data_IF_574845912389
#
_entry.id   IF_574845912389
#
_cell.length_a   1.000
_cell.length_b   1.000
_cell.length_c   1.000
_cell.angle_alpha   90.00
_cell.angle_beta   90.00
_cell.angle_gamma   90.00
#
_symmetry.space_group_name_H-M   'P 1'
#
loop_
_entity.id
_entity.type
_entity.pdbx_description
1 polymer ?
#
# COMPACT_ATOMS: atom_id res chain seq x y z
N UNK A 1 6.47 35.12 -79.25
CA UNK A 1 7.74 35.39 -78.46
C UNK A 1 7.29 35.54 -77.18
N UNK A 2 6.86 34.75 -76.11
CA UNK A 2 7.03 34.59 -74.68
C UNK A 2 7.14 32.71 -74.51
N UNK A 3 8.60 32.75 -73.83
CA UNK A 3 8.77 31.44 -73.29
C UNK A 3 8.41 31.73 -71.92
N UNK A 4 7.64 30.86 -70.89
CA UNK A 4 7.74 29.73 -69.67
C UNK A 4 8.60 30.78 -69.06
N UNK A 5 7.82 31.08 -67.83
CA UNK A 5 7.82 31.27 -66.12
C UNK A 5 8.62 29.95 -65.56
N UNK A 6 9.90 30.03 -65.02
CA UNK A 6 10.42 29.09 -64.56
C UNK A 6 10.31 29.01 -63.16
N UNK A 7 9.18 28.17 -62.24
CA UNK A 7 9.34 27.84 -60.94
C UNK A 7 10.45 27.81 -60.56
N UNK A 8 11.31 28.11 -59.28
CA UNK A 8 12.29 27.59 -58.48
C UNK A 8 11.30 26.24 -57.98
N UNK A 9 12.28 24.66 -58.07
CA UNK A 9 11.84 24.08 -57.15
C UNK A 9 12.38 24.15 -56.16
N UNK A 10 11.49 24.13 -55.13
CA UNK A 10 11.75 24.04 -53.40
C UNK A 10 13.04 22.86 -53.26
N UNK A 11 14.13 23.92 -52.83
CA UNK A 11 14.74 22.73 -52.28
C UNK A 11 14.68 21.85 -50.90
N UNK A 12 14.94 20.85 -51.06
CA UNK A 12 14.78 20.08 -49.93
C UNK A 12 15.42 20.41 -48.35
N UNK A 13 15.30 20.77 -47.48
CA UNK A 13 15.79 20.64 -46.56
C UNK A 13 16.10 19.71 -46.56
N UNK A 14 17.67 19.80 -45.26
CA UNK A 14 18.42 18.51 -45.45
C UNK A 14 17.87 17.91 -44.44
N UNK A 15 17.03 16.49 -44.92
CA UNK A 15 16.77 15.32 -43.81
C UNK A 15 18.19 14.96 -42.81
N UNK A 16 18.75 15.89 -41.61
CA UNK A 16 19.32 14.85 -41.21
C UNK A 16 18.99 13.55 -40.89
N UNK A 17 19.71 12.63 -41.30
CA UNK A 17 19.70 11.30 -41.43
C UNK A 17 19.99 10.56 -39.99
N UNK A 18 19.62 11.18 -38.89
CA UNK A 18 20.27 10.44 -37.64
C UNK A 18 20.57 9.18 -37.74
N UNK A 19 21.62 8.90 -37.00
CA UNK A 19 22.38 7.37 -37.07
C UNK A 19 21.53 6.61 -36.09
N UNK A 20 21.80 5.66 -36.43
CA UNK A 20 20.73 4.35 -35.59
C UNK A 20 21.44 4.50 -33.89
N UNK A 21 22.76 4.77 -33.41
CA UNK A 21 22.91 5.20 -32.59
C UNK A 21 22.38 6.04 -31.40
N UNK A 22 22.61 7.60 -32.30
CA UNK A 22 21.66 8.42 -32.07
C UNK A 22 20.26 8.06 -31.48
N UNK A 23 19.38 7.64 -32.28
CA UNK A 23 18.24 7.26 -31.75
C UNK A 23 17.84 6.39 -31.08
N UNK A 24 19.16 5.36 -30.44
CA UNK A 24 18.97 4.45 -29.59
C UNK A 24 19.38 5.45 -28.51
N UNK A 25 19.96 6.37 -28.38
CA UNK A 25 20.61 7.24 -27.19
C UNK A 25 18.75 7.77 -27.14
N UNK A 26 18.52 8.68 -27.76
CA UNK A 26 17.13 9.36 -27.38
C UNK A 26 15.98 8.41 -26.58
N UNK A 27 15.95 7.07 -27.47
CA UNK A 27 14.83 6.57 -26.54
C UNK A 27 15.35 5.63 -25.31
N UNK A 28 16.57 5.75 -24.86
CA UNK A 28 16.69 5.33 -23.66
C UNK A 28 17.19 6.39 -22.63
N UNK A 29 17.25 7.89 -22.97
CA UNK A 29 16.82 8.97 -22.38
C UNK A 29 15.64 9.18 -21.71
N UNK A 30 14.70 8.71 -22.81
CA UNK A 30 12.87 8.87 -22.99
C UNK A 30 12.66 7.44 -22.11
N UNK A 31 13.24 6.42 -21.80
CA UNK A 31 12.36 5.26 -20.92
C UNK A 31 13.29 5.76 -19.34
N UNK A 32 14.20 6.41 -19.48
CA UNK A 32 14.74 7.29 -17.59
C UNK A 32 13.74 8.39 -17.71
N UNK A 33 13.26 8.92 -18.55
CA UNK A 33 13.04 10.33 -18.45
C UNK A 33 11.39 9.81 -17.69
N UNK A 34 10.72 8.86 -18.74
CA UNK A 34 9.70 8.33 -18.25
C UNK A 34 9.48 7.52 -16.96
N UNK A 35 10.54 6.94 -16.55
CA UNK A 35 10.41 6.09 -15.26
C UNK A 35 11.03 6.97 -14.07
N UNK A 36 11.54 8.00 -14.45
CA UNK A 36 11.76 9.50 -13.47
C UNK A 36 10.40 9.50 -13.49
N UNK A 37 9.34 10.29 -14.07
CA UNK A 37 8.24 10.38 -14.52
C UNK A 37 7.11 9.65 -13.63
N UNK A 38 7.18 8.12 -14.21
CA UNK A 38 6.50 7.59 -13.27
C UNK A 38 6.56 7.32 -12.01
N UNK A 39 8.37 7.11 -11.44
CA UNK A 39 8.12 7.04 -10.21
C UNK A 39 7.80 8.38 -9.29
N UNK A 40 8.07 9.50 -9.96
CA UNK A 40 7.50 10.80 -9.36
C UNK A 40 6.01 10.64 -9.17
N UNK A 41 5.39 10.39 -10.20
CA UNK A 41 3.93 10.10 -10.07
C UNK A 41 3.29 9.33 -9.09
N UNK A 42 3.86 7.98 -8.51
CA UNK A 42 2.85 7.15 -8.30
C UNK A 42 3.90 7.71 -6.42
N UNK A 43 4.04 8.63 -6.25
CA UNK A 43 4.62 9.20 -5.28
C UNK A 43 3.47 10.64 -5.13
N UNK A 44 3.42 11.31 -5.90
CA UNK A 44 2.39 12.49 -5.65
C UNK A 44 1.23 12.23 -6.15
N UNK A 45 0.93 11.30 -6.99
CA UNK A 45 -0.48 10.75 -7.65
C UNK A 45 -0.57 9.85 -6.44
N UNK A 46 -1.62 10.16 -5.35
CA UNK A 46 -2.63 9.10 -4.43
C UNK A 46 -3.32 8.86 -4.90
N UNK A 47 -3.76 7.47 -4.79
CA UNK A 47 -5.12 6.91 -5.47
C UNK A 47 -5.82 6.64 -3.83
N UNK A 48 -7.15 6.26 -3.72
CA UNK A 48 -7.88 6.20 -3.09
C UNK A 48 -7.73 5.50 -1.82
N UNK A 49 -6.47 4.93 -1.65
CA UNK A 49 -5.78 4.75 -0.59
C UNK A 49 -4.50 4.86 -0.25
N UNK A 50 -3.69 5.23 0.96
CA UNK A 50 -2.83 5.46 1.68
C UNK A 50 -2.95 6.66 2.03
N UNK A 51 -1.70 6.96 3.24
CA UNK A 51 -1.30 8.28 3.91
C UNK A 51 -0.47 8.89 2.72
N UNK A 52 -0.53 10.21 2.26
CA UNK A 52 0.37 11.49 1.62
C UNK A 52 1.42 11.62 1.98
N UNK A 53 2.56 11.43 1.71
CA UNK A 53 3.68 12.01 1.50
C UNK A 53 4.28 13.68 1.31
N UNK A 54 4.80 14.67 1.64
CA UNK A 54 4.76 15.45 1.88
C UNK A 54 5.56 15.70 0.62
N UNK A 55 5.39 16.36 -0.80
CA UNK A 55 6.04 16.75 -1.81
C UNK A 55 7.56 16.97 -1.50
N UNK A 56 8.37 16.83 -0.79
CA UNK A 56 9.54 17.28 -0.65
C UNK A 56 10.16 16.08 0.16
N UNK A 57 9.80 14.66 -0.12
CA UNK A 57 10.48 13.81 0.38
C UNK A 57 11.48 13.00 -0.12
N UNK A 58 12.10 13.40 -1.39
CA UNK A 58 12.65 13.02 -2.31
C UNK A 58 14.68 13.51 -1.40
N UNK A 59 14.25 14.29 -0.75
CA UNK A 59 15.81 14.76 0.48
C UNK A 59 16.28 14.68 1.47
N UNK A 60 15.45 13.60 1.87
CA UNK A 60 14.85 12.45 3.16
C UNK A 60 16.59 11.72 2.76
N UNK A 61 17.68 11.45 3.76
CA UNK A 61 18.74 10.43 3.22
C UNK A 61 18.05 9.06 3.97
N UNK A 62 17.40 9.17 5.46
CA UNK A 62 16.59 8.14 6.12
C UNK A 62 15.51 7.18 5.02
N UNK A 63 15.46 7.79 3.94
CA UNK A 63 14.37 6.86 2.15
C UNK A 63 15.55 6.05 1.70
N UNK A 64 16.75 7.06 1.06
CA UNK A 64 17.51 6.33 -0.26
C UNK A 64 17.82 4.97 0.40
N UNK A 65 18.50 5.30 1.81
CA UNK A 65 18.61 3.79 2.54
C UNK A 65 18.18 3.42 3.35
N UNK A 66 17.15 2.47 3.42
CA UNK A 66 16.02 2.04 4.45
C UNK A 66 17.33 0.96 5.19
N UNK A 67 17.88 1.36 6.30
CA UNK A 67 17.91 0.18 6.89
C UNK A 67 17.63 -0.79 6.68
N UNK A 68 18.04 -1.55 6.23
CA UNK A 68 17.44 -3.42 6.41
C UNK A 68 17.67 -3.99 7.56
N UNK A 69 16.75 -2.96 8.22
CA UNK A 69 15.66 -3.98 9.08
C UNK A 69 15.36 -4.96 9.03
N UNK A 70 16.20 -6.07 9.33
CA UNK A 70 15.95 -7.59 8.70
C UNK A 70 14.55 -8.00 9.18
N UNK A 71 13.84 -8.50 8.54
CA UNK A 71 12.56 -9.17 8.97
C UNK A 71 13.07 -10.33 10.18
N UNK A 72 13.79 -9.91 10.89
CA UNK A 72 13.75 -10.52 12.66
C UNK A 72 12.55 -10.59 13.04
N UNK A 73 11.99 -11.57 13.25
CA UNK A 73 11.01 -12.10 14.83
C UNK A 73 10.50 -10.56 15.23
N UNK A 74 9.38 -10.87 15.30
CA UNK A 74 8.46 -10.37 16.75
C UNK A 74 9.03 -9.75 17.48
N UNK A 75 9.85 -8.70 17.81
CA UNK A 75 10.69 -8.37 19.00
C UNK A 75 9.76 -7.86 19.54
N UNK A 76 9.60 -8.45 20.85
CA UNK A 76 8.17 -7.57 22.06
C UNK A 76 9.99 -6.23 22.38
N UNK A 77 9.79 -5.79 22.08
CA UNK A 77 10.49 -4.08 22.20
C UNK A 77 9.58 -3.94 23.71
N UNK A 78 10.13 -4.18 24.45
CA UNK A 78 9.23 -3.71 25.93
C UNK A 78 9.00 -2.26 26.25
N UNK A 79 7.44 -2.44 26.10
CA UNK A 79 6.96 -0.91 26.83
C UNK A 79 6.71 -1.51 27.91
N UNK A 80 7.35 -0.89 29.09
CA UNK A 80 7.44 -1.10 30.31
C UNK A 80 5.93 0.01 30.48
N UNK A 81 5.37 -0.76 31.51
CA UNK A 81 4.10 0.22 32.46
C UNK A 81 2.50 0.05 32.21
N UNK A 82 1.86 -1.19 33.04
CA UNK A 82 0.94 -1.06 33.74
C UNK A 82 -0.62 -0.58 33.57
N UNK A 83 -0.70 -0.59 31.86
CA UNK A 83 -2.26 -0.36 31.69
C UNK A 83 -2.47 -2.14 31.01
N UNK A 84 -3.62 -2.78 31.36
CA UNK A 84 -4.52 -4.02 30.95
C UNK A 84 -3.95 -4.05 29.90
N UNK A 85 -3.16 -5.48 29.46
CA UNK A 85 -2.69 -5.70 27.75
C UNK A 85 -3.61 -4.86 26.80
N UNK A 86 -3.79 -3.90 26.10
CA UNK A 86 -4.24 -3.35 24.92
C UNK A 86 -4.37 -4.08 23.64
N UNK A 87 -4.66 -4.47 22.77
CA UNK A 87 -4.57 -4.84 21.43
C UNK A 87 -4.67 -3.81 20.59
N UNK A 88 -5.59 -2.97 21.00
CA UNK A 88 -6.04 -1.73 20.32
C UNK A 88 -6.63 -0.69 21.03
N UNK A 89 -6.35 0.85 21.09
CA UNK A 89 -6.57 1.81 21.99
C UNK A 89 -7.13 3.01 20.67
N UNK A 90 -8.06 3.36 20.85
CA UNK A 90 -8.83 4.69 20.00
C UNK A 90 -9.17 5.55 20.90
N UNK A 91 -8.49 7.05 21.00
CA UNK A 91 -8.84 7.88 21.58
C UNK A 91 -9.57 9.06 20.86
N UNK A 92 -10.56 9.64 20.72
CA UNK A 92 -11.38 10.85 20.70
C UNK A 92 -10.83 10.60 18.82
N UNK A 93 -11.19 9.80 18.29
CA UNK A 93 -10.98 9.73 16.74
C UNK A 93 -12.11 9.94 15.95
N UNK A 94 -11.72 10.95 14.64
CA UNK A 94 -12.57 12.20 14.33
C UNK A 94 -12.01 11.71 12.80
N UNK A 95 -12.78 11.45 11.85
CA UNK A 95 -12.77 11.40 10.30
C UNK A 95 -13.97 12.48 9.47
N UNK A 96 -13.08 13.48 9.10
CA UNK A 96 -14.08 14.18 7.80
C UNK A 96 -13.50 14.30 6.32
N UNK A 97 -14.83 13.77 5.58
CA UNK A 97 -13.98 13.70 4.65
C UNK A 97 -13.74 15.07 3.49
N UNK A 98 -13.46 15.30 2.23
CA UNK A 98 -13.50 16.55 1.89
C UNK A 98 -15.45 17.12 1.15
N UNK A 99 -15.51 17.99 1.85
CA UNK A 99 -16.96 18.40 1.43
C UNK A 99 -17.63 18.21 2.84
N UNK A 100 -17.00 17.91 3.68
CA UNK A 100 -17.41 18.41 5.32
C UNK A 100 -18.61 17.10 5.64
N UNK A 101 -17.90 16.35 5.20
CA UNK A 101 -19.06 15.15 5.50
C UNK A 101 -17.81 14.37 6.76
N UNK A 102 -19.17 14.47 8.09
CA UNK A 102 -18.70 13.63 9.19
C UNK A 102 -18.81 12.33 8.94
N UNK A 103 -17.53 11.10 8.75
CA UNK A 103 -17.66 9.79 8.73
C UNK A 103 -17.64 9.37 10.10
N UNK A 104 -16.69 9.30 11.30
CA UNK A 104 -16.34 9.37 12.42
C UNK A 104 -16.33 10.94 13.66
N UNK A 105 -17.58 10.51 14.58
CA UNK A 105 -17.06 11.98 15.28
C UNK A 105 -16.70 11.43 16.88
N UNK A 106 -15.89 11.83 17.44
CA UNK A 106 -15.32 11.69 18.51
C UNK A 106 -15.73 10.04 19.03
N UNK A 107 -14.95 9.07 18.36
CA UNK A 107 -15.04 8.19 19.22
C UNK A 107 -13.73 7.67 19.98
N UNK A 108 -14.29 6.96 20.98
CA UNK A 108 -13.34 5.92 22.03
C UNK A 108 -13.50 4.81 22.09
N UNK A 109 -12.34 3.87 21.83
CA UNK A 109 -12.59 2.28 21.98
C UNK A 109 -11.24 1.70 22.83
N UNK A 110 -10.96 0.87 23.23
CA UNK A 110 -10.13 0.20 23.53
C UNK A 110 -10.67 -1.36 23.88
N UNK A 111 -10.11 -1.69 23.30
CA UNK A 111 -9.91 -3.94 22.56
C UNK A 111 -9.09 -4.52 23.67
N UNK A 112 -9.08 -5.41 24.42
CA UNK A 112 -7.85 -6.12 25.27
C UNK A 112 -7.65 -7.53 24.30
N UNK A 113 -6.44 -7.59 24.37
CA UNK A 113 -5.56 -8.63 23.79
C UNK A 113 -7.23 -10.46 24.14
N UNK A 114 -7.12 -10.91 23.51
CA UNK A 114 -8.25 -12.20 23.54
C UNK A 114 -9.46 -12.24 23.35
N UNK A 115 -9.85 -10.68 23.35
CA UNK A 115 -10.92 -10.27 22.93
C UNK A 115 -11.58 -10.08 21.48
N UNK A 116 -13.25 -10.77 21.33
CA UNK A 116 -13.50 -10.58 20.26
C UNK A 116 -14.85 -9.14 20.26
N UNK A 117 -14.26 -8.63 19.39
CA UNK A 117 -14.99 -7.17 19.35
C UNK A 117 -15.46 -7.07 18.25
N UNK A 118 -16.80 -7.02 18.17
CA UNK A 118 -17.45 -6.18 16.82
C UNK A 118 -18.26 -5.16 16.69
N UNK A 119 -18.22 -4.11 16.19
CA UNK A 119 -18.64 -3.30 15.87
C UNK A 119 -19.86 -3.32 14.79
N UNK A 120 -21.18 -3.08 15.00
CA UNK A 120 -22.42 -2.74 14.73
C UNK A 120 -23.21 -1.39 14.80
N UNK A 121 -24.00 -1.26 13.68
CA UNK A 121 -24.33 -0.42 13.43
C UNK A 121 -25.14 -0.24 12.00
N UNK A 122 -25.83 0.72 11.71
CA UNK A 122 -26.66 1.11 10.41
C UNK A 122 -25.49 1.19 8.48
N UNK A 123 -25.69 0.97 7.70
CA UNK A 123 -25.02 1.74 6.81
C UNK A 123 -24.46 2.80 6.52
N UNK A 124 -23.33 3.40 6.36
CA UNK A 124 -23.12 4.76 6.35
C UNK A 124 -22.52 4.85 8.18
N UNK A 125 -23.22 4.57 8.97
CA UNK A 125 -22.68 4.61 10.31
C UNK A 125 -20.86 4.88 10.80
N UNK A 126 -20.35 4.61 9.49
CA UNK A 126 -18.93 5.10 9.72
C UNK A 126 -17.63 3.74 10.38
N UNK A 127 -18.34 2.74 9.97
CA UNK A 127 -17.80 1.45 10.72
C UNK A 127 -16.77 0.89 9.79
N UNK A 128 -16.87 1.12 8.11
CA UNK A 128 -15.66 0.55 7.95
C UNK A 128 -14.36 1.77 7.35
N UNK A 129 -15.25 3.38 7.70
CA UNK A 129 -14.06 4.03 7.57
C UNK A 129 -13.37 4.22 8.74
N UNK A 130 -13.87 3.94 10.38
CA UNK A 130 -13.48 3.48 11.40
C UNK A 130 -12.09 2.72 10.98
N UNK A 131 -12.51 1.18 10.67
CA UNK A 131 -11.46 0.03 10.31
C UNK A 131 -10.35 0.90 9.34
N UNK A 132 -10.81 0.86 8.26
CA UNK A 132 -9.72 2.05 7.59
C UNK A 132 -8.93 2.77 8.44
N UNK A 133 -9.24 3.60 8.90
CA UNK A 133 -8.40 4.66 9.66
C UNK A 133 -7.45 3.90 10.75
N UNK A 134 -7.54 2.71 11.31
CA UNK A 134 -7.28 1.64 12.38
C UNK A 134 -5.62 1.17 11.47
N UNK A 135 -6.31 0.55 10.23
CA UNK A 135 -5.65 -0.01 9.27
C UNK A 135 -4.75 0.63 8.61
N UNK A 136 -4.55 1.87 8.37
CA UNK A 136 -4.00 3.19 7.97
C UNK A 136 -4.10 3.22 6.79
N UNK A 137 -5.90 2.86 5.80
CA UNK A 137 -5.46 3.21 4.61
C UNK A 137 -6.13 4.46 4.23
N UNK A 138 -6.63 4.95 5.23
CA UNK A 138 -7.65 6.57 5.33
C UNK A 138 -7.05 7.09 6.52
N UNK A 139 -6.21 8.50 6.30
CA UNK A 139 -5.21 9.08 7.53
C UNK A 139 -7.03 9.36 8.46
N UNK A 140 -6.47 9.67 9.21
CA UNK A 140 -7.80 10.24 10.83
C UNK A 140 -7.72 11.76 10.59
N UNK A 141 -8.21 12.44 10.55
CA UNK A 141 -8.60 14.03 11.01
C UNK A 141 -8.10 14.72 12.32
N UNK A 142 -8.56 14.19 13.42
CA UNK A 142 -8.18 14.54 14.28
C UNK A 142 -8.27 13.13 15.37
N UNK A 143 -7.92 12.49 16.41
CA UNK A 143 -8.34 12.34 17.00
C UNK A 143 -6.50 10.70 17.29
N UNK A 144 -6.38 9.98 17.87
CA UNK A 144 -5.74 9.24 18.12
C UNK A 144 -5.97 7.48 17.96
N UNK A 145 -4.76 6.98 17.82
CA UNK A 145 -5.03 5.38 17.33
C UNK A 145 -3.91 4.49 17.96
N UNK A 146 -3.94 3.33 18.29
CA UNK A 146 -2.96 2.79 18.60
C UNK A 146 -3.15 1.15 18.51
N UNK A 147 -2.13 0.47 18.18
CA UNK A 147 -1.97 -1.23 18.15
C UNK A 147 -1.19 -1.51 18.90
N UNK A 148 -1.34 -3.05 19.74
CA UNK A 148 -0.03 -3.20 20.51
C UNK A 148 1.12 -2.28 20.69
N UNK A 149 0.49 -0.94 20.84
CA UNK A 149 1.32 0.20 21.62
C UNK A 149 2.02 0.64 20.69
N UNK A 150 2.00 0.25 18.99
CA UNK A 150 2.43 1.05 17.82
C UNK A 150 1.50 1.91 17.40
N UNK A 151 1.40 3.39 17.66
CA UNK A 151 0.61 4.30 17.11
C UNK A 151 0.86 4.47 15.68
N UNK A 152 -0.64 4.74 15.04
CA UNK A 152 -1.06 4.35 13.64
C UNK A 152 -0.55 5.84 12.85
N UNK A 153 0.04 6.54 13.20
CA UNK A 153 -0.07 7.86 12.50
C UNK A 153 1.46 7.58 12.52
N UNK A 154 2.38 7.61 13.39
CA UNK A 154 3.93 7.79 13.34
C UNK A 154 4.53 6.65 13.13
N UNK A 155 3.71 5.39 13.01
CA UNK A 155 4.45 3.70 13.14
C UNK A 155 3.71 3.09 12.68
N UNK A 156 3.16 3.16 11.47
CA UNK A 156 2.01 2.75 10.59
C UNK A 156 2.69 1.23 10.03
N UNK A 157 4.21 1.18 9.66
CA UNK A 157 4.55 -0.34 8.75
C UNK A 157 4.25 -0.95 10.44
N UNK A 158 5.02 -0.75 11.23
CA UNK A 158 5.00 -1.73 12.48
C UNK A 158 3.44 -2.04 13.15
N UNK A 159 2.39 -0.81 12.72
CA UNK A 159 0.70 -1.35 12.99
C UNK A 159 0.58 -2.26 11.71
N UNK A 160 1.00 -2.51 10.38
CA UNK A 160 0.29 -3.23 9.74
C UNK A 160 1.42 -4.56 9.72
N UNK A 161 2.41 -4.78 10.10
CA UNK A 161 2.92 -6.31 10.43
C UNK A 161 2.76 -6.80 11.35
N UNK A 162 1.57 -6.40 12.35
CA UNK A 162 0.91 -7.16 13.40
C UNK A 162 -0.31 -6.95 12.88
N UNK A 163 -0.73 -6.14 12.36
CA UNK A 163 -2.78 -6.01 11.96
C UNK A 163 -2.53 -6.96 10.95
N UNK A 164 -3.64 -7.81 10.25
CA UNK A 164 -4.37 -7.93 8.98
C UNK A 164 -5.31 -7.84 9.15
N UNK A 165 -6.38 -7.28 8.02
CA UNK A 165 -7.66 -7.43 7.09
C UNK A 165 -8.34 -8.11 6.19
N UNK A 166 -9.41 -8.73 6.33
CA UNK A 166 -9.93 -9.20 5.59
C UNK A 166 -10.75 -8.19 4.43
N UNK A 167 -10.64 -8.02 3.63
CA UNK A 167 -11.66 -6.91 2.67
C UNK A 167 -12.97 -7.82 2.55
N UNK A 168 -13.86 -6.69 2.19
CA UNK A 168 -15.08 -6.94 1.60
C UNK A 168 -15.37 -7.81 0.34
N UNK A 169 -14.74 -7.43 -0.98
CA UNK A 169 -14.46 -8.06 -2.09
C UNK A 169 -13.57 -9.27 -1.87
N UNK A 170 -13.87 -10.51 -2.07
CA UNK A 170 -13.00 -11.55 -1.99
C UNK A 170 -11.91 -11.59 -2.84
N UNK A 171 -10.63 -11.41 -2.57
CA UNK A 171 -9.06 -11.08 -3.64
C UNK A 171 -8.88 -12.89 -3.70
N UNK A 172 -9.59 -13.14 -4.67
CA UNK A 172 -9.61 -14.61 -5.55
C UNK A 172 -8.90 -14.26 -6.49
N UNK A 173 -7.67 -15.02 -6.75
CA UNK A 173 -7.04 -15.28 -8.49
C UNK A 173 -7.24 -16.66 -9.03
N UNK A 174 -8.48 -16.43 -9.50
CA UNK A 174 -8.93 -17.77 -10.79
C UNK A 174 -7.66 -18.29 -11.10
N UNK A 175 -6.27 -17.57 -11.73
CA UNK A 175 -5.46 -18.75 -12.00
C UNK A 175 -4.57 -19.22 -11.01
N UNK A 176 -4.25 -19.28 -9.95
CA UNK A 176 -3.92 -19.83 -8.56
C UNK A 176 -4.76 -21.00 -8.52
N UNK A 177 -4.39 -22.24 -7.53
CA UNK A 177 -4.93 -23.20 -6.80
C UNK A 177 -4.95 -22.44 -5.61
N UNK A 178 -5.64 -23.16 -4.39
CA UNK A 178 -5.82 -22.79 -2.99
C UNK A 178 -4.60 -22.80 -2.78
N UNK A 179 -3.60 -23.87 -3.07
CA UNK A 179 -1.97 -23.82 -1.95
C UNK A 179 -1.50 -22.70 -2.57
N UNK A 180 -1.24 -22.37 -4.06
CA UNK A 180 -0.44 -21.44 -4.41
C UNK A 180 -0.56 -20.18 -4.02
N UNK A 181 -2.10 -19.41 -4.05
CA UNK A 181 -3.20 -18.32 -3.46
C UNK A 181 -2.54 -18.31 -2.11
N UNK A 182 -2.78 -19.34 -1.04
CA UNK A 182 -2.22 -19.24 0.30
C UNK A 182 -1.19 -18.83 0.24
N UNK A 183 0.06 -19.72 0.05
CA UNK A 183 1.73 -19.56 -0.40
C UNK A 183 1.98 -18.12 -1.05
N UNK A 184 1.20 -17.66 -1.40
CA UNK A 184 1.26 -16.18 -2.18
C UNK A 184 1.05 -15.18 -1.01
N UNK A 185 -0.07 -15.62 -0.57
CA UNK A 185 0.12 -14.34 0.89
C UNK A 185 0.84 -14.64 1.88
N UNK A 186 1.49 -15.97 2.19
CA UNK A 186 1.96 -16.19 3.27
C UNK A 186 3.57 -15.49 2.86
N UNK A 187 3.92 -15.22 1.82
CA UNK A 187 4.80 -14.61 0.97
C UNK A 187 4.99 -12.99 0.81
N UNK A 188 4.28 -12.62 0.64
CA UNK A 188 3.40 -11.09 0.77
C UNK A 188 3.15 -10.50 2.54
N UNK A 189 3.52 -11.43 3.50
CA UNK A 189 3.31 -11.65 5.10
C UNK A 189 4.82 -11.38 5.23
N UNK A 190 5.47 -11.79 4.63
CA UNK A 190 7.48 -12.16 4.92
C UNK A 190 7.53 -13.90 5.83
N UNK A 191 7.02 -14.46 5.29
CA UNK A 191 7.22 -15.57 6.13
C UNK A 191 7.80 -16.37 4.96
N UNK A 192 9.22 -16.98 5.56
CA UNK A 192 10.13 -17.85 4.73
C UNK A 192 9.80 -18.90 4.02
N UNK A 193 10.33 -19.09 2.77
CA UNK A 193 9.73 -20.24 2.18
C UNK A 193 9.65 -21.59 2.86
N UNK A 194 10.89 -21.63 3.58
CA UNK A 194 10.98 -23.26 4.12
C UNK A 194 9.71 -23.01 5.43
N UNK A 195 9.47 -22.06 5.70
CA UNK A 195 8.39 -22.40 6.63
C UNK A 195 6.63 -21.99 6.27
N UNK A 196 6.94 -21.94 5.20
CA UNK A 196 5.82 -21.62 3.81
C UNK A 196 4.54 -22.44 4.24
N UNK A 197 5.47 -23.99 3.79
CA UNK A 197 4.71 -25.06 3.21
C UNK A 197 3.60 -26.10 4.84
N UNK A 198 5.22 -25.41 5.87
CA UNK A 198 4.21 -25.85 7.07
C UNK A 198 3.05 -25.18 7.61
N UNK A 199 3.30 -23.99 7.52
CA UNK A 199 1.91 -22.95 8.18
C UNK A 199 0.48 -22.97 6.70
N UNK A 200 1.06 -23.02 5.55
CA UNK A 200 -0.08 -22.95 4.79
C UNK A 200 -1.16 -24.87 4.87
N UNK A 201 -0.30 -25.66 5.12
CA UNK A 201 -0.78 -26.95 5.57
C UNK A 201 -1.64 -26.61 6.63
N UNK A 202 -1.05 -26.22 8.22
CA UNK A 202 -1.54 -25.50 9.40
C UNK A 202 -3.10 -24.93 9.08
N UNK A 203 -2.59 -23.98 7.95
CA UNK A 203 -4.08 -23.45 7.54
C UNK A 203 -5.38 -23.90 6.63
N UNK A 204 -4.92 -24.74 6.18
CA UNK A 204 -5.78 -25.88 5.12
C UNK A 204 -6.28 -26.33 6.02
N UNK A 205 -5.80 -27.32 7.05
CA UNK A 205 -5.88 -28.01 7.91
C UNK A 205 -7.15 -27.54 9.19
N UNK A 206 -7.16 -26.00 9.77
CA UNK A 206 -8.19 -25.66 10.12
C UNK A 206 -9.24 -25.14 9.59
N UNK A 207 -9.31 -24.44 8.40
CA UNK A 207 -10.11 -24.18 7.34
C UNK A 207 -10.90 -25.26 6.86
N UNK A 208 -10.86 -26.55 7.12
CA UNK A 208 -11.36 -27.41 6.19
C UNK A 208 -11.08 -27.77 4.59
N UNK A 209 -10.33 -27.27 4.00
CA UNK A 209 -9.93 -26.99 3.08
C UNK A 209 -9.38 -28.13 2.08
N UNK A 210 -8.57 -29.17 2.61
CA UNK A 210 -7.70 -30.17 2.36
C UNK A 210 -7.83 -31.12 1.20
N UNK A 211 -9.17 -30.96 1.21
CA UNK A 211 -9.78 -31.44 -0.21
C UNK A 211 -9.44 -30.72 -1.69
N UNK A 212 -9.72 -29.46 -1.53
CA UNK A 212 -9.26 -28.48 -2.88
C UNK A 212 -8.45 -28.54 -2.72
N UNK A 213 -7.34 -28.97 -2.63
CA UNK A 213 -5.79 -29.32 -3.11
C UNK A 213 -5.79 -29.80 -4.79
N UNK A 214 -6.69 -30.87 -5.10
CA UNK A 214 -6.40 -31.59 -5.93
C UNK A 214 -7.20 -31.09 -7.39
N UNK A 215 -7.69 -30.03 -7.54
CA UNK A 215 -8.44 -29.41 -8.69
C UNK A 215 -8.00 -28.08 -8.85
#
# INVERSE_FOLDING_TARGET
>A
LCPAATYPDPCPAPIEIFSAGEAMLLMLVDVVLYAVVAWWLEQVWQGEYGQAKPCFFCFDPAFMFPSRRRAGLLQEDGLESGHEELAMSIKDMRKVFKGGKVAVDGMDLDIRRGEIFALLGHNGAGKTTCMNCVVGLIPMTSGSASVNGYDVHTRIEDVRRQLSICPQDNPLYDVYTVRQHLQFFAGLRGISSQLQGAKVMEVLEWSQLEQMLEE
#
